data_IF_271748479044
#
_entry.id   IF_271748479044
#
_cell.length_a   1.000
_cell.length_b   1.000
_cell.length_c   1.000
_cell.angle_alpha   90.00
_cell.angle_beta   90.00
_cell.angle_gamma   90.00
#
_symmetry.space_group_name_H-M   'P 1'
#
loop_
_entity.id
_entity.type
_entity.pdbx_description
1 polymer ?
#
# COMPACT_ATOMS: atom_id res chain seq x y z
N UNK A 1 -2.91 0.42 2.46
CA UNK A 1 -3.38 1.48 1.59
C UNK A 1 -3.59 1.12 0.29
N UNK A 2 -4.69 1.61 -0.42
CA UNK A 2 -5.14 1.55 -2.25
C UNK A 2 -5.04 2.67 -2.77
N UNK A 3 -3.62 2.46 -3.70
CA UNK A 3 -4.07 3.67 -4.93
C UNK A 3 -4.50 3.32 -6.27
N UNK A 4 -4.82 4.51 -6.43
CA UNK A 4 -5.62 4.79 -8.01
C UNK A 4 -4.63 5.00 -8.57
N UNK A 5 -3.77 4.88 -9.36
CA UNK A 5 -2.90 5.53 -10.16
C UNK A 5 -3.06 5.32 -12.16
N UNK A 6 -3.06 6.46 -12.11
CA UNK A 6 -3.24 6.79 -13.98
C UNK A 6 -1.74 6.65 -14.68
N UNK A 7 -1.00 5.38 -14.54
CA UNK A 7 0.24 4.99 -14.68
C UNK A 7 0.26 4.20 -16.04
N UNK A 8 0.72 3.84 -16.84
CA UNK A 8 1.03 2.54 -17.32
C UNK A 8 1.53 1.45 -16.90
N UNK A 9 1.50 0.13 -16.87
CA UNK A 9 2.06 -1.28 -16.07
C UNK A 9 3.09 -1.13 -15.86
N UNK A 10 3.62 -0.32 -17.09
CA UNK A 10 5.58 -0.69 -16.97
C UNK A 10 6.04 0.45 -16.17
N UNK A 11 5.70 1.67 -15.93
CA UNK A 11 5.88 3.11 -15.34
C UNK A 11 5.50 2.80 -13.83
N UNK A 12 4.36 2.05 -13.67
CA UNK A 12 4.01 1.65 -12.39
C UNK A 12 4.89 0.14 -11.49
N UNK A 13 5.43 -0.74 -12.27
CA UNK A 13 6.55 -1.52 -11.64
C UNK A 13 8.06 -0.81 -11.39
N UNK A 14 8.75 0.13 -12.46
CA UNK A 14 9.46 1.25 -11.87
C UNK A 14 9.26 1.89 -10.81
N UNK A 15 8.20 2.08 -10.54
CA UNK A 15 7.94 3.29 -9.23
C UNK A 15 7.80 2.69 -8.18
N UNK A 16 7.00 1.05 -8.05
CA UNK A 16 7.24 0.35 -6.74
C UNK A 16 8.56 0.23 -6.73
N UNK A 17 9.37 -0.37 -7.71
CA UNK A 17 10.80 -0.73 -7.06
C UNK A 17 11.35 0.30 -6.65
N UNK A 18 11.20 1.39 -6.95
CA UNK A 18 12.22 2.72 -6.26
C UNK A 18 11.51 3.09 -4.73
N UNK A 19 10.29 3.03 -4.75
CA UNK A 19 9.40 2.89 -3.57
C UNK A 19 9.76 2.21 -2.90
N UNK A 20 10.34 0.48 -2.80
CA UNK A 20 10.56 -0.53 -1.86
C UNK A 20 11.95 -0.45 -1.89
N UNK A 21 12.49 0.41 -2.18
CA UNK A 21 14.05 0.98 -1.74
C UNK A 21 14.05 1.57 -0.78
N UNK A 22 13.01 2.63 -0.26
CA UNK A 22 13.04 3.87 0.78
C UNK A 22 13.01 2.97 2.10
N UNK A 23 14.20 3.04 2.67
CA UNK A 23 14.47 2.52 3.77
C UNK A 23 15.09 3.53 4.74
N UNK A 24 14.48 4.15 5.63
CA UNK A 24 15.35 5.45 6.58
C UNK A 24 13.82 5.48 7.78
N UNK A 25 14.84 6.10 9.49
CA UNK A 25 14.53 5.78 10.16
C UNK A 25 12.86 6.51 10.73
N UNK A 26 12.58 7.22 9.61
CA UNK A 26 11.63 8.33 9.60
C UNK A 26 10.45 8.43 8.68
N UNK A 27 10.90 7.34 7.92
CA UNK A 27 9.70 6.90 6.58
C UNK A 27 9.19 5.99 7.22
N UNK A 28 7.78 5.49 7.14
CA UNK A 28 7.21 4.16 6.97
C UNK A 28 7.77 3.23 6.20
N UNK A 29 8.53 1.87 6.26
CA UNK A 29 9.17 1.27 5.79
C UNK A 29 8.01 0.66 5.02
N UNK A 30 8.49 0.72 3.30
CA UNK A 30 7.58 -0.54 2.58
C UNK A 30 7.99 -1.95 2.55
N UNK A 31 7.18 -2.64 3.28
CA UNK A 31 7.79 -3.96 2.59
C UNK A 31 7.49 -4.78 1.76
N UNK A 32 6.65 -4.86 0.82
CA UNK A 32 6.43 -5.18 -0.55
C UNK A 32 4.96 -4.38 -0.99
N UNK A 33 4.44 -4.97 -2.46
CA UNK A 33 3.81 -4.23 -3.17
C UNK A 33 2.78 -5.29 -3.66
N UNK A 34 1.49 -5.42 -3.90
CA UNK A 34 0.90 -6.19 -5.37
C UNK A 34 0.40 -5.05 -6.26
N UNK A 35 0.49 -5.95 -7.43
CA UNK A 35 -0.52 -5.19 -8.45
C UNK A 35 -1.76 -5.90 -8.89
N UNK A 36 -2.75 -5.65 -8.59
CA UNK A 36 -3.72 -6.71 -9.37
C UNK A 36 -3.97 -5.94 -10.75
N UNK A 37 -4.37 -6.32 -11.62
CA UNK A 37 -4.77 -6.33 -12.74
C UNK A 37 -6.50 -6.85 -13.28
N UNK A 38 -7.35 -5.79 -14.19
CA UNK A 38 -8.41 -7.00 -13.87
C UNK A 38 -8.70 -7.46 -15.67
N UNK A 39 -8.41 -8.80 -15.27
CA UNK A 39 -7.85 -9.50 -16.56
C UNK A 39 -9.49 -9.55 -17.47
N UNK A 40 -10.36 -9.48 -17.06
CA UNK A 40 -11.52 -9.39 -17.46
C UNK A 40 -12.09 -7.78 -18.35
N UNK A 41 -11.45 -6.80 -17.82
CA UNK A 41 -11.67 -5.81 -17.91
C UNK A 41 -10.40 -4.47 -18.81
N UNK A 42 -9.36 -4.71 -19.31
CA UNK A 42 -8.23 -4.29 -19.38
C UNK A 42 -8.40 -2.73 -19.64
N UNK A 43 -9.30 -2.39 -19.89
CA UNK A 43 -9.43 -0.65 -19.77
C UNK A 43 -9.55 -0.21 -18.43
N UNK A 44 -9.92 -1.08 -17.30
CA UNK A 44 -9.91 -0.50 -15.93
C UNK A 44 -8.31 -0.61 -15.22
N UNK A 45 -8.28 0.77 -14.84
CA UNK A 45 -6.74 0.63 -13.86
C UNK A 45 -6.60 0.00 -13.19
N UNK A 46 -5.64 -0.55 -13.35
CA UNK A 46 -4.72 -1.76 -12.13
C UNK A 46 -5.13 -1.02 -10.51
N UNK A 47 -5.17 -2.12 -10.02
CA UNK A 47 -4.78 -1.44 -8.24
C UNK A 47 -3.66 -2.07 -8.06
N UNK A 48 -2.99 -0.76 -6.74
CA UNK A 48 -1.96 -1.38 -6.00
C UNK A 48 -2.10 -1.49 -4.62
N UNK A 49 -1.86 -2.45 -4.39
CA UNK A 49 -1.74 -2.55 -2.32
C UNK A 49 -0.46 -2.64 -1.87
N UNK A 50 -0.30 -1.75 -1.15
CA UNK A 50 1.16 -1.30 -0.64
C UNK A 50 1.53 -2.49 0.88
N UNK A 51 2.05 -2.98 0.99
CA UNK A 51 2.43 -3.60 2.20
C UNK A 51 3.67 -2.92 3.14
N UNK A 52 3.13 -2.08 4.05
CA UNK A 52 4.25 -0.97 4.86
C UNK A 52 4.63 -1.89 6.48
N UNK A 53 5.27 -1.55 7.40
CA UNK A 53 5.74 -1.85 8.61
C UNK A 53 3.66 -1.35 8.93
N UNK A 54 3.14 -1.58 10.32
CA UNK A 54 2.09 -1.10 10.98
C UNK A 54 2.99 0.14 11.43
N UNK A 55 1.99 1.04 12.06
CA UNK A 55 2.15 2.36 12.73
C UNK A 55 1.01 2.52 13.56
N UNK A 56 0.43 2.02 14.97
CA UNK A 56 -0.33 1.47 15.58
C UNK A 56 -0.99 3.40 16.08
N UNK A 57 -0.08 4.07 16.45
CA UNK A 57 -0.15 5.37 17.28
C UNK A 57 -1.09 6.15 15.94
N UNK A 58 -1.33 5.73 14.80
CA UNK A 58 -2.07 6.45 13.95
C UNK A 58 -1.26 7.56 13.45
N UNK A 59 -1.49 8.67 12.96
CA UNK A 59 -1.64 9.88 11.68
C UNK A 59 -1.02 10.81 12.85
N UNK A 60 0.15 11.86 12.92
CA UNK A 60 0.08 12.86 13.03
C UNK A 60 -1.05 13.71 13.15
N UNK A 61 -1.09 13.98 12.24
CA UNK A 61 -2.77 14.90 12.41
C UNK A 61 -4.08 14.53 13.34
N UNK A 62 -4.38 13.38 13.66
CA UNK A 62 -5.08 13.03 14.40
C UNK A 62 -4.44 13.13 15.88
N UNK A 63 -3.42 13.06 16.44
CA UNK A 63 -2.46 13.47 17.71
C UNK A 63 -2.66 15.14 17.59
N UNK A 64 -2.32 16.01 16.72
CA UNK A 64 -2.59 17.35 16.93
C UNK A 64 -3.99 18.03 17.13
N UNK A 65 -5.28 17.22 16.13
CA UNK A 65 -6.27 17.71 16.75
C UNK A 65 -6.96 17.37 17.43
N UNK A 66 -6.46 16.22 17.96
CA UNK A 66 -7.17 15.50 19.34
C UNK A 66 -8.22 14.24 18.90
N UNK A 67 -8.05 14.11 18.09
CA UNK A 67 -9.17 13.41 17.25
C UNK A 67 -8.61 12.04 17.07
N UNK A 68 -8.94 11.23 18.17
CA UNK A 68 -8.26 9.88 18.75
C UNK A 68 -9.24 9.03 18.33
N UNK A 69 -10.85 8.96 17.59
CA UNK A 69 -11.79 8.27 17.45
C UNK A 69 -11.52 7.41 15.90
N UNK A 70 -10.11 7.83 15.64
CA UNK A 70 -9.96 6.93 13.76
C UNK A 70 -8.77 6.16 14.91
N UNK A 71 -9.02 4.94 15.20
CA UNK A 71 -8.28 3.98 15.46
C UNK A 71 -7.81 3.54 13.86
N UNK A 72 -6.83 3.69 13.66
CA UNK A 72 -5.78 3.80 12.46
C UNK A 72 -5.67 2.01 11.59
N UNK A 73 -6.83 1.39 11.40
CA UNK A 73 -7.22 0.09 11.24
C UNK A 73 -6.17 -0.31 9.73
N UNK A 74 -5.47 0.59 9.49
CA UNK A 74 -4.37 0.07 8.26
C UNK A 74 -3.68 -0.99 8.29
N UNK A 75 -3.45 -1.17 9.98
CA UNK A 75 -2.61 -2.35 10.32
C UNK A 75 -3.38 -4.23 10.54
N UNK A 76 -4.55 -3.43 10.24
CA UNK A 76 -5.75 -5.13 10.21
C UNK A 76 -5.76 -5.65 8.92
N UNK A 77 -5.09 -4.90 7.85
CA UNK A 77 -5.50 -5.28 6.33
C UNK A 77 -4.47 -5.97 5.95
N UNK A 78 -3.63 -6.19 6.13
CA UNK A 78 -2.74 -7.24 5.57
C UNK A 78 -2.99 -8.68 5.24
N UNK A 79 -4.08 -8.98 5.93
CA UNK A 79 -4.22 -10.83 5.89
C UNK A 79 -4.79 -11.43 4.91
N UNK A 80 -5.82 -10.20 3.97
CA UNK A 80 -6.65 -10.45 2.64
C UNK A 80 -5.79 -10.83 1.54
N UNK A 81 -4.51 -10.00 1.36
CA UNK A 81 -3.47 -9.74 0.20
C UNK A 81 -2.43 -10.97 0.71
N UNK A 82 -2.02 -11.41 1.40
CA UNK A 82 -1.15 -12.74 1.73
C UNK A 82 -1.86 -14.17 1.53
N UNK A 83 -3.40 -14.43 1.49
CA UNK A 83 -4.12 -15.09 0.69
C UNK A 83 -4.23 -15.52 -0.31
N UNK A 84 -3.69 -14.49 -1.34
CA UNK A 84 -3.29 -14.74 -3.13
C UNK A 84 -2.44 -15.70 -3.07
N UNK A 85 -2.77 -16.80 -3.89
CA UNK A 85 -1.63 -17.68 -4.28
C UNK A 85 -1.05 -17.14 -5.66
N UNK A 86 -1.34 -16.01 -6.06
CA UNK A 86 -0.17 -15.08 -7.45
C UNK A 86 0.52 -13.74 -6.63
N UNK A 87 0.25 -13.86 -5.76
CA UNK A 87 1.71 -13.08 -4.82
C UNK A 87 3.24 -13.82 -5.14
N UNK A 88 3.76 -12.99 -5.79
CA UNK A 88 4.97 -13.17 -6.18
C UNK A 88 5.66 -12.27 -5.20
N UNK A 89 6.32 -12.69 -4.35
CA UNK A 89 6.92 -12.17 -2.89
C UNK A 89 8.44 -11.35 -4.08
#
# INVERSE_FOLDING_TARGET
>A
MRLKLKYSPQSLVQYMEIVSKLRHHHLVSIIGHCIVNDLENPNIASSVYLISECVSNGSLRSHLTGNYSEQDHTCNYITECLQDPQLTV
#
